data_IF_378213414402
#
_entry.id   IF_378213414402
#
_cell.length_a   1.000
_cell.length_b   1.000
_cell.length_c   1.000
_cell.angle_alpha   90.00
_cell.angle_beta   90.00
_cell.angle_gamma   90.00
#
_symmetry.space_group_name_H-M   'P 1'
#
loop_
_entity.id
_entity.type
_entity.pdbx_description
1 polymer ?
#
# COMPACT_ATOMS: atom_id res chain seq x y z
N UNK A 1 -5.99 -73.11 -1.33
CA UNK A 1 -5.16 -72.00 -1.20
C UNK A 1 -5.07 -70.65 -0.70
N UNK A 2 -4.89 -70.21 0.30
CA UNK A 2 -5.29 -68.72 0.09
C UNK A 2 -3.40 -67.83 -0.51
N UNK A 3 -3.78 -67.08 -1.06
CA UNK A 3 -2.42 -66.53 -1.28
C UNK A 3 -2.15 -65.57 -0.28
N UNK A 4 -0.72 -65.36 -0.06
CA UNK A 4 0.07 -64.95 1.16
C UNK A 4 -0.36 -63.04 1.30
N UNK A 5 -0.58 -63.01 2.61
CA UNK A 5 -0.58 -61.56 3.02
C UNK A 5 0.31 -60.14 2.99
N UNK A 6 0.80 -59.92 1.79
CA UNK A 6 1.84 -58.92 1.68
C UNK A 6 1.52 -57.37 2.94
N UNK A 7 1.59 -57.64 4.09
CA UNK A 7 1.44 -56.33 4.97
C UNK A 7 2.56 -55.19 4.41
N UNK A 8 1.42 -54.16 3.82
CA UNK A 8 2.02 -53.00 3.34
C UNK A 8 2.64 -51.76 5.09
N UNK A 9 3.35 -51.62 4.75
CA UNK A 9 3.70 -50.84 6.04
C UNK A 9 3.11 -49.55 6.28
N UNK A 10 2.27 -49.06 7.02
CA UNK A 10 1.61 -47.30 7.19
C UNK A 10 2.42 -46.41 6.67
N UNK A 11 1.88 -46.40 5.77
CA UNK A 11 2.64 -44.64 5.30
C UNK A 11 2.58 -43.64 6.73
N UNK A 12 3.98 -43.45 6.92
CA UNK A 12 4.27 -42.38 7.96
C UNK A 12 3.82 -40.96 7.55
N UNK A 13 2.37 -40.69 7.53
CA UNK A 13 2.05 -39.40 7.52
C UNK A 13 2.52 -38.55 8.16
N UNK A 14 3.91 -38.02 8.61
CA UNK A 14 4.07 -36.93 9.16
C UNK A 14 3.32 -35.25 8.73
N UNK A 15 2.18 -35.28 9.58
CA UNK A 15 1.84 -34.24 9.52
C UNK A 15 2.68 -32.77 9.57
N UNK A 16 3.69 -32.19 8.92
CA UNK A 16 3.86 -30.85 8.72
C UNK A 16 3.00 -30.01 9.55
N UNK A 17 2.86 -29.89 11.24
CA UNK A 17 2.81 -29.07 11.70
C UNK A 17 3.12 -28.09 11.69
N UNK A 18 3.46 -26.93 10.32
CA UNK A 18 4.38 -26.07 10.80
C UNK A 18 3.83 -24.86 11.60
N UNK A 19 4.94 -24.74 12.70
CA UNK A 19 4.83 -23.78 13.31
C UNK A 19 4.48 -22.60 13.35
N UNK A 20 3.31 -21.73 13.51
CA UNK A 20 3.19 -20.34 13.30
C UNK A 20 3.99 -19.73 13.66
N UNK A 21 5.08 -18.57 12.85
CA UNK A 21 5.50 -17.75 12.97
C UNK A 21 5.60 -17.28 14.04
N UNK A 22 6.36 -16.55 15.55
CA UNK A 22 5.68 -15.51 16.28
C UNK A 22 6.38 -14.11 15.51
N UNK A 23 4.45 -13.05 16.26
CA UNK A 23 4.77 -11.83 15.67
C UNK A 23 5.76 -10.99 15.25
N UNK A 24 6.87 -11.18 16.08
CA UNK A 24 8.09 -10.65 15.76
C UNK A 24 8.88 -10.87 14.69
N UNK A 25 8.39 -12.48 14.69
CA UNK A 25 9.68 -13.02 13.36
C UNK A 25 8.63 -13.15 11.97
N UNK A 26 7.56 -13.02 12.21
CA UNK A 26 6.28 -12.71 10.94
C UNK A 26 7.00 -11.01 10.74
N UNK A 27 7.31 -10.15 11.89
CA UNK A 27 7.32 -8.40 11.65
C UNK A 27 8.81 -8.71 11.14
N UNK A 28 10.04 -9.65 11.28
CA UNK A 28 11.39 -9.64 10.80
C UNK A 28 10.93 -9.58 9.61
N UNK A 29 10.64 -10.67 8.88
CA UNK A 29 10.54 -11.02 7.87
C UNK A 29 10.11 -10.26 6.70
N UNK A 30 8.80 -9.27 7.05
CA UNK A 30 8.07 -7.92 6.56
C UNK A 30 9.23 -6.69 6.85
N UNK A 31 9.75 -6.87 7.31
CA UNK A 31 10.88 -5.17 7.22
C UNK A 31 12.34 -5.53 6.87
N UNK A 32 13.03 -6.39 7.28
CA UNK A 32 14.23 -6.84 6.76
C UNK A 32 14.59 -7.82 5.64
N UNK A 33 13.20 -8.47 5.36
CA UNK A 33 13.41 -9.14 4.00
C UNK A 33 14.82 -10.47 3.71
N UNK A 34 14.93 -11.02 4.65
CA UNK A 34 16.30 -12.12 4.99
C UNK A 34 16.29 -12.68 3.12
N UNK A 35 17.35 -13.43 3.50
CA UNK A 35 17.55 -14.59 2.21
C UNK A 35 16.71 -15.46 1.98
N UNK A 36 16.13 -15.91 3.05
CA UNK A 36 14.90 -16.93 3.47
C UNK A 36 13.79 -16.47 3.65
N UNK A 37 12.86 -16.11 2.59
CA UNK A 37 11.25 -15.52 3.26
C UNK A 37 10.45 -16.94 3.08
N UNK A 38 9.68 -17.22 4.08
CA UNK A 38 8.15 -17.73 4.36
C UNK A 38 7.79 -17.93 2.68
N UNK A 39 7.36 -19.38 2.59
CA UNK A 39 6.85 -19.45 0.94
C UNK A 39 5.85 -18.96 0.86
N UNK A 40 4.76 -18.58 1.82
CA UNK A 40 3.31 -18.21 1.80
C UNK A 40 2.94 -17.04 2.57
N UNK A 41 2.26 -16.19 2.19
CA UNK A 41 1.75 -14.72 2.17
C UNK A 41 1.02 -15.52 3.81
N UNK A 42 1.54 -14.55 4.77
CA UNK A 42 0.96 -14.62 6.08
C UNK A 42 -0.67 -14.09 6.11
N UNK A 43 -1.51 -14.89 6.92
CA UNK A 43 -3.03 -14.82 6.94
C UNK A 43 -3.29 -13.69 7.72
N UNK A 44 -2.81 -12.86 8.30
CA UNK A 44 -2.69 -12.37 9.14
C UNK A 44 -2.32 -10.73 8.79
N UNK A 45 -2.11 -10.37 7.52
CA UNK A 45 -1.75 -9.37 7.29
C UNK A 45 -2.01 -7.61 8.31
N UNK A 46 -3.34 -7.67 7.96
CA UNK A 46 -4.34 -6.75 8.69
C UNK A 46 -3.33 -6.66 10.26
N UNK A 47 -3.61 -7.72 11.05
CA UNK A 47 -2.86 -7.47 12.46
C UNK A 47 -1.31 -7.21 12.13
N UNK A 48 -0.44 -7.53 11.29
CA UNK A 48 0.61 -6.70 11.14
C UNK A 48 1.01 -5.28 10.97
N UNK A 49 0.19 -4.88 9.96
CA UNK A 49 0.40 -3.07 9.55
C UNK A 49 -0.69 -2.71 10.63
N UNK A 50 -1.21 -3.13 11.10
CA UNK A 50 -1.78 -2.45 12.75
C UNK A 50 -0.93 -2.09 13.91
N UNK A 51 0.30 -3.79 13.84
CA UNK A 51 0.94 -3.57 14.91
C UNK A 51 2.38 -2.39 14.28
N UNK A 52 2.99 -2.71 12.89
CA UNK A 52 3.79 -1.82 12.37
C UNK A 52 3.54 -0.43 12.81
N UNK A 53 1.94 -0.23 12.15
CA UNK A 53 1.73 1.27 12.31
C UNK A 53 1.80 1.53 13.86
N UNK A 54 1.17 0.93 14.88
CA UNK A 54 0.94 1.31 16.08
C UNK A 54 2.60 1.31 16.61
N UNK A 55 3.87 0.71 15.92
CA UNK A 55 5.32 0.60 16.18
C UNK A 55 5.86 2.29 15.92
N UNK A 56 5.37 2.49 14.80
CA UNK A 56 5.83 3.61 14.24
C UNK A 56 5.10 5.09 14.71
N UNK A 57 3.84 4.70 15.56
CA UNK A 57 3.31 5.83 16.67
C UNK A 57 4.00 6.04 17.87
N UNK A 58 4.63 4.85 18.29
CA UNK A 58 4.96 4.77 19.44
C UNK A 58 6.41 5.23 19.41
N UNK A 59 7.49 5.16 18.06
CA UNK A 59 8.73 5.95 17.97
C UNK A 59 8.50 7.23 17.27
N UNK A 60 7.29 8.04 16.87
CA UNK A 60 7.43 9.00 16.46
C UNK A 60 7.14 10.29 17.50
N UNK A 61 6.22 9.62 18.58
CA UNK A 61 5.94 10.02 19.85
C UNK A 61 7.37 10.06 20.42
N UNK A 62 8.08 9.43 20.06
CA UNK A 62 9.63 9.40 21.18
C UNK A 62 10.03 10.36 20.86
N UNK A 63 10.08 10.85 19.33
CA UNK A 63 11.40 11.57 18.49
C UNK A 63 10.54 12.68 19.15
N UNK A 64 9.19 12.99 18.98
CA UNK A 64 8.48 14.21 19.12
C UNK A 64 8.79 14.94 20.80
N UNK A 65 9.06 14.22 21.59
CA UNK A 65 9.01 14.34 23.43
C UNK A 65 10.96 14.38 23.52
N UNK A 66 11.66 14.57 22.37
CA UNK A 66 12.79 14.81 22.84
C UNK A 66 13.01 15.61 23.37
N UNK A 67 14.11 15.63 24.45
CA UNK A 67 14.79 17.03 24.91
C UNK A 67 15.74 18.14 23.74
N UNK A 68 15.25 18.91 23.70
CA UNK A 68 15.94 19.90 22.69
C UNK A 68 15.25 19.40 21.08
N UNK A 69 14.50 18.75 20.69
CA UNK A 69 14.19 18.85 19.20
C UNK A 69 13.29 19.96 18.89
N UNK A 70 14.04 20.92 17.93
CA UNK A 70 13.57 21.81 16.92
C UNK A 70 12.44 21.08 16.44
N UNK A 71 12.80 19.95 16.19
CA UNK A 71 11.94 19.92 14.97
C UNK A 71 10.68 19.31 15.44
N UNK A 72 10.07 19.03 16.76
CA UNK A 72 8.70 18.52 17.55
C UNK A 72 7.49 19.05 16.82
N UNK A 73 7.27 20.23 16.09
CA UNK A 73 6.08 20.53 15.12
C UNK A 73 6.19 19.40 13.86
N UNK A 74 7.42 19.06 13.34
CA UNK A 74 7.05 17.60 12.08
C UNK A 74 6.84 17.02 12.88
N UNK A 75 7.19 16.12 14.02
CA UNK A 75 6.98 14.95 13.83
C UNK A 75 5.58 14.93 15.07
N UNK A 76 4.79 16.11 15.32
CA UNK A 76 3.60 16.29 15.57
C UNK A 76 2.09 16.57 14.53
N UNK A 77 2.79 16.81 13.09
CA UNK A 77 2.33 16.61 11.67
C UNK A 77 2.43 15.30 11.84
N UNK A 78 3.81 14.60 11.17
CA UNK A 78 3.32 12.87 11.18
C UNK A 78 2.88 12.43 11.89
N UNK A 79 2.52 12.20 13.45
CA UNK A 79 1.81 11.57 14.18
C UNK A 79 0.16 11.82 13.74
N UNK A 80 0.45 12.87 13.78
CA UNK A 80 -1.44 13.20 13.01
C UNK A 80 -1.76 12.56 11.45
N UNK A 81 -0.88 12.96 10.89
CA UNK A 81 -1.18 11.81 8.94
C UNK A 81 -0.90 10.31 9.92
N UNK A 82 0.03 10.04 10.28
CA UNK A 82 -0.11 8.34 11.01
C UNK A 82 -1.90 7.95 11.55
N UNK A 83 -2.28 8.45 12.68
CA UNK A 83 -3.56 8.66 12.71
C UNK A 83 -4.39 8.73 12.22
N UNK A 84 -4.61 9.70 11.42
CA UNK A 84 -5.93 9.73 10.09
C UNK A 84 -5.69 8.83 9.25
N UNK A 85 -4.29 8.13 8.58
CA UNK A 85 -3.93 7.02 8.21
C UNK A 85 -4.70 5.69 8.76
N UNK A 86 -4.53 5.88 9.93
CA UNK A 86 -5.36 4.64 11.15
C UNK A 86 -6.57 4.70 10.86
N UNK A 87 -6.73 5.38 11.05
CA UNK A 87 -8.56 5.61 11.68
C UNK A 87 -9.19 5.56 9.96
N UNK A 88 -8.77 5.68 8.98
CA UNK A 88 -9.30 5.66 7.80
C UNK A 88 -9.11 3.98 7.38
N UNK A 89 -8.42 3.67 8.06
CA UNK A 89 -8.36 1.84 7.66
C UNK A 89 -8.50 1.10 9.00
N UNK A 90 -9.51 1.31 10.07
CA UNK A 90 -9.35 0.50 10.67
C UNK A 90 -10.15 -0.84 10.79
N UNK A 91 -11.23 -1.15 9.85
CA UNK A 91 -11.60 -2.32 9.13
C UNK A 91 -11.14 -3.34 8.37
N UNK A 92 -9.77 -2.73 7.96
CA UNK A 92 -8.70 -3.29 7.28
C UNK A 92 -8.95 -3.43 5.34
N UNK A 93 -9.72 -2.00 5.51
CA UNK A 93 -10.14 -1.57 4.09
C UNK A 93 -10.24 0.08 4.18
N UNK A 94 -10.38 0.97 3.45
CA UNK A 94 -10.82 2.04 3.19
C UNK A 94 -12.18 2.20 3.79
N UNK A 95 -12.06 3.22 4.95
CA UNK A 95 -13.44 3.68 5.77
C UNK A 95 -14.04 5.08 5.37
N UNK A 96 -15.19 4.91 4.06
CA UNK A 96 -15.80 5.96 3.60
C UNK A 96 -15.95 7.39 4.81
N UNK A 97 -16.48 7.11 5.56
CA UNK A 97 -17.01 7.72 6.78
C UNK A 97 -15.20 8.60 7.21
N UNK A 98 -14.98 7.81 7.86
CA UNK A 98 -13.84 8.36 8.62
C UNK A 98 -13.16 9.35 7.15
N UNK A 99 -12.75 9.07 6.35
CA UNK A 99 -12.28 9.58 5.38
C UNK A 99 -12.58 10.47 4.79
N UNK A 100 -13.60 10.92 4.51
CA UNK A 100 -14.72 12.29 4.96
C UNK A 100 -14.54 12.77 5.49
N UNK A 101 -14.43 12.44 6.97
CA UNK A 101 -14.18 13.52 8.23
C UNK A 101 -12.40 14.26 8.51
N UNK A 102 -11.77 13.27 7.77
CA UNK A 102 -9.95 13.27 8.00
C UNK A 102 -10.08 14.49 6.84
N UNK A 103 -10.65 14.12 5.50
CA UNK A 103 -10.50 15.29 4.33
C UNK A 103 -10.97 16.91 4.55
N UNK A 104 -12.02 16.60 5.01
CA UNK A 104 -12.93 18.21 5.21
C UNK A 104 -12.00 18.33 6.77
N UNK A 105 -11.83 17.81 7.57
CA UNK A 105 -10.52 18.53 8.44
C UNK A 105 -9.49 18.73 8.46
N UNK A 106 -8.95 18.22 6.90
CA UNK A 106 -7.76 18.53 6.41
C UNK A 106 -7.16 20.27 6.03
N UNK A 107 -5.57 19.88 7.04
CA UNK A 107 -4.92 21.29 7.69
C UNK A 107 -4.16 21.27 6.54
N UNK A 108 -3.49 22.83 6.29
CA UNK A 108 -2.58 23.15 5.27
C UNK A 108 -1.11 22.06 5.01
N UNK A 109 -0.60 21.67 6.35
CA UNK A 109 0.56 20.77 6.98
C UNK A 109 -0.12 19.52 7.34
N UNK A 110 -1.16 18.97 6.76
CA UNK A 110 -1.46 17.80 7.06
C UNK A 110 -1.41 16.91 5.70
N UNK A 111 -1.38 15.77 5.76
CA UNK A 111 -1.36 14.39 4.78
C UNK A 111 -2.20 13.47 5.47
N UNK A 112 -2.57 12.76 4.73
CA UNK A 112 -3.13 11.50 4.61
C UNK A 112 -2.36 10.16 3.19
N UNK A 113 -2.49 8.98 4.00
CA UNK A 113 -2.18 8.02 2.99
C UNK A 113 -3.42 7.06 3.17
N UNK A 114 -3.84 6.90 1.62
CA UNK A 114 -4.86 6.19 1.12
C UNK A 114 -4.59 4.69 0.83
N UNK A 115 -4.53 3.61 1.48
CA UNK A 115 -4.06 2.19 0.93
C UNK A 115 -5.04 1.26 0.24
N UNK A 116 -5.15 1.61 -0.68
CA UNK A 116 -6.45 0.68 -1.71
C UNK A 116 -5.31 -0.75 -1.81
N UNK A 117 -4.90 -1.75 -1.13
CA UNK A 117 -4.72 -3.05 -1.36
C UNK A 117 -5.51 -3.52 -2.53
N UNK A 118 -6.29 -3.71 -2.95
CA UNK A 118 -6.87 -4.57 -4.13
C UNK A 118 -6.97 -3.97 -5.28
N UNK A 119 -6.12 -2.73 -5.15
CA UNK A 119 -5.68 -2.16 -6.42
C UNK A 119 -3.99 -2.03 -6.04
N UNK A 120 -3.41 -2.44 -5.64
CA UNK A 120 -1.66 -2.57 -5.29
C UNK A 120 -1.52 -1.08 -5.40
N UNK A 121 -2.06 -0.07 -4.61
CA UNK A 121 -1.78 1.39 -5.05
C UNK A 121 -2.24 2.07 -3.78
N UNK A 122 -1.49 2.81 -3.29
CA UNK A 122 -1.77 4.22 -2.24
C UNK A 122 -1.72 5.32 -2.78
N UNK A 123 -2.75 6.21 -2.19
CA UNK A 123 -2.67 7.80 -2.67
C UNK A 123 -2.13 8.71 -1.37
N UNK A 124 -1.14 9.28 -1.52
CA UNK A 124 -0.72 10.34 -0.80
C UNK A 124 -1.41 11.65 -1.13
N UNK A 125 -2.07 11.90 -0.21
CA UNK A 125 -2.51 13.82 -0.08
C UNK A 125 -2.52 14.55 0.64
N UNK A 126 -2.17 15.24 0.28
CA UNK A 126 -1.50 16.76 1.29
C UNK A 126 -1.91 18.14 0.38
N UNK A 127 -2.14 18.70 1.30
CA UNK A 127 -1.97 20.52 0.73
C UNK A 127 -0.83 21.19 0.69
N UNK A 128 -0.61 22.04 -0.57
CA UNK A 128 0.54 22.50 -1.17
C UNK A 128 -0.01 24.16 -1.60
N UNK A 129 0.84 24.83 -1.86
CA UNK A 129 0.72 25.87 -3.02
C UNK A 129 1.57 26.08 -4.13
N UNK A 130 0.29 25.51 -5.05
CA UNK A 130 0.24 25.26 -6.28
C UNK A 130 1.47 26.41 -7.14
N UNK A 131 1.98 26.73 -7.83
CA UNK A 131 2.42 27.86 -9.11
C UNK A 131 0.87 28.39 -9.84
N UNK A 132 0.65 27.43 -10.25
CA UNK A 132 -0.76 27.74 -10.94
C UNK A 132 -2.02 28.57 -10.24
N UNK A 133 -2.44 27.31 -9.59
CA UNK A 133 -3.59 27.14 -8.84
C UNK A 133 -3.42 27.91 -7.27
N UNK A 134 -2.32 28.44 -6.99
CA UNK A 134 -2.05 28.68 -5.48
C UNK A 134 -2.72 27.84 -4.46
N UNK A 135 -3.53 28.00 -3.51
CA UNK A 135 -3.69 26.98 -2.94
C UNK A 135 -4.48 25.18 -3.34
N UNK A 136 -3.82 24.40 -3.42
CA UNK A 136 -4.51 23.43 -3.93
C UNK A 136 -4.00 22.18 -2.86
N UNK A 137 -4.68 20.94 -3.46
CA UNK A 137 -4.56 19.53 -2.90
C UNK A 137 -3.88 19.04 -3.64
N UNK A 138 -2.53 18.38 -3.10
CA UNK A 138 -1.72 17.44 -4.16
C UNK A 138 -2.13 15.66 -4.55
N UNK A 139 -2.68 15.40 -5.10
CA UNK A 139 -2.68 14.11 -5.13
C UNK A 139 -1.51 12.73 -5.44
N UNK A 140 -0.94 12.35 -5.16
CA UNK A 140 0.48 11.33 -5.27
C UNK A 140 -0.08 9.91 -5.28
N UNK A 141 -0.23 9.51 -6.94
CA UNK A 141 0.08 8.00 -6.81
C UNK A 141 0.90 7.14 -7.07
N UNK A 142 1.04 6.21 -5.60
CA UNK A 142 2.38 4.73 -5.67
C UNK A 142 1.63 3.35 -6.01
N UNK A 143 2.30 2.83 -7.09
CA UNK A 143 2.14 1.62 -6.85
C UNK A 143 2.57 0.60 -5.70
N UNK A 144 2.60 -0.16 -5.03
CA UNK A 144 3.04 -0.89 -4.02
C UNK A 144 3.54 -1.82 -3.59
N UNK A 145 3.65 -2.83 -4.78
CA UNK A 145 4.27 -4.02 -5.18
C UNK A 145 4.85 -4.12 -6.59
N UNK A 146 6.24 -4.32 -6.87
CA UNK A 146 6.35 -4.85 -8.61
C UNK A 146 5.59 -6.22 -9.25
N UNK A 147 5.04 -5.76 -10.63
CA UNK A 147 4.20 -6.51 -11.61
C UNK A 147 5.34 -7.79 -11.29
N UNK A 148 5.01 -8.55 -11.19
CA UNK A 148 5.40 -10.02 -11.35
C UNK A 148 6.67 -9.95 -12.47
N UNK A 149 5.83 -9.53 -13.81
CA UNK A 149 6.09 -9.49 -15.00
C UNK A 149 7.43 -8.59 -15.28
N UNK A 150 7.62 -7.06 -14.32
CA UNK A 150 8.82 -6.59 -14.53
C UNK A 150 9.69 -6.97 -13.68
N UNK A 151 9.43 -7.62 -12.56
CA UNK A 151 10.64 -8.20 -11.77
C UNK A 151 11.19 -9.43 -12.33
N UNK A 152 10.25 -10.09 -13.28
CA UNK A 152 10.72 -11.12 -14.72
C UNK A 152 11.57 -10.77 -15.60
N UNK A 153 11.33 -9.74 -16.39
CA UNK A 153 11.76 -9.24 -17.32
C UNK A 153 13.10 -8.17 -16.91
N UNK A 154 13.64 -8.05 -15.71
CA UNK A 154 14.69 -7.59 -14.87
C UNK A 154 15.79 -8.94 -14.79
N UNK A 155 17.28 -8.65 -14.87
CA UNK A 155 18.49 -9.35 -14.90
C UNK A 155 18.74 -8.81 -13.38
N UNK A 156 18.54 -8.00 -13.08
CA UNK A 156 18.63 -7.56 -11.78
C UNK A 156 17.72 -6.54 -10.92
N UNK A 157 18.42 -5.35 -10.37
CA UNK A 157 17.15 -4.91 -9.17
C UNK A 157 16.49 -3.60 -10.23
N UNK A 158 15.05 -3.74 -10.05
CA UNK A 158 14.03 -3.09 -10.67
C UNK A 158 14.33 -1.91 -10.20
N UNK A 159 14.57 -0.78 -11.23
CA UNK A 159 14.66 0.60 -10.90
C UNK A 159 13.07 1.45 -11.30
N UNK A 160 12.29 1.89 -10.47
CA UNK A 160 11.70 2.07 -10.09
C UNK A 160 11.05 3.61 -9.38
N UNK A 161 10.18 4.55 -10.04
CA UNK A 161 10.16 5.80 -9.86
C UNK A 161 8.50 5.85 -9.03
N UNK A 162 9.02 6.97 -8.22
CA UNK A 162 7.70 7.41 -7.97
C UNK A 162 7.70 9.09 -7.04
N UNK A 163 6.86 9.57 -7.54
CA UNK A 163 5.43 8.62 -7.18
C UNK A 163 5.20 8.73 -8.59
N UNK A 164 4.25 7.80 -9.18
CA UNK A 164 4.09 7.52 -10.38
C UNK A 164 3.38 8.27 -11.22
N UNK A 165 2.46 9.15 -10.68
CA UNK A 165 1.94 10.17 -11.01
C UNK A 165 1.67 11.47 -10.23
N UNK A 166 1.40 12.26 -10.39
CA UNK A 166 0.87 13.56 -9.25
C UNK A 166 -0.42 14.54 -10.16
N UNK A 167 -1.25 15.14 -9.47
CA UNK A 167 -2.59 15.57 -9.55
C UNK A 167 -2.15 16.64 -8.43
N UNK A 168 -2.63 18.39 -8.95
CA UNK A 168 -2.82 19.12 -8.55
C UNK A 168 -4.12 19.60 -8.32
N UNK A 169 -5.33 19.58 -7.47
CA UNK A 169 -6.31 19.99 -7.27
C UNK A 169 -6.69 21.53 -6.48
N UNK A 170 -7.28 22.42 -7.49
CA UNK A 170 -7.53 23.64 -6.71
C UNK A 170 -8.22 23.52 -5.44
N UNK A 171 -7.98 24.30 -4.25
CA UNK A 171 -8.85 23.74 -3.17
C UNK A 171 -10.16 24.05 -3.14
N UNK A 172 -10.57 25.22 -3.64
CA UNK A 172 -11.48 25.64 -4.60
C UNK A 172 -12.60 24.35 -4.33
N UNK A 173 -11.96 23.85 -6.09
CA UNK A 173 -12.61 22.65 -6.13
C UNK A 173 -12.61 21.53 -5.93
N UNK A 174 -11.65 21.44 -4.51
CA UNK A 174 -11.63 20.21 -3.76
C UNK A 174 -12.96 20.31 -2.70
N UNK A 175 -13.70 21.99 -2.09
CA UNK A 175 -14.38 22.07 -1.42
C UNK A 175 -15.75 21.97 -1.77
N UNK A 176 -15.95 21.91 -3.24
CA UNK A 176 -17.08 21.85 -3.76
C UNK A 176 -17.78 20.41 -3.27
N UNK A 177 -18.73 21.02 -3.32
CA UNK A 177 -20.21 19.95 -2.48
C UNK A 177 -20.14 18.51 -3.70
N UNK A 178 -19.84 17.75 -2.42
CA UNK A 178 -19.80 16.06 -3.10
C UNK A 178 -18.44 15.92 -3.38
N UNK A 179 -17.28 16.80 -4.01
CA UNK A 179 -16.27 16.16 -4.19
C UNK A 179 -15.75 14.83 -3.44
N UNK A 180 -15.27 15.33 -1.66
CA UNK A 180 -15.18 14.86 -1.04
C UNK A 180 -15.52 13.09 -0.89
N UNK A 181 -16.80 13.66 -0.97
CA UNK A 181 -18.19 12.54 -1.02
C UNK A 181 -17.77 11.69 -1.98
N UNK A 182 -17.91 12.20 -3.59
CA UNK A 182 -17.51 10.86 -4.46
C UNK A 182 -15.88 10.19 -4.58
N UNK A 183 -14.81 11.20 -4.17
CA UNK A 183 -13.61 10.91 -3.59
C UNK A 183 -13.49 9.72 -2.83
N UNK A 184 -14.40 9.72 -1.76
CA UNK A 184 -14.11 9.06 -0.73
C UNK A 184 -14.97 7.65 -0.64
N UNK A 185 -16.29 7.45 -1.60
CA UNK A 185 -16.94 6.49 -2.15
C UNK A 185 -16.23 5.77 -2.98
N UNK A 186 -15.61 6.32 -3.94
CA UNK A 186 -14.43 5.62 -5.22
C UNK A 186 -13.69 4.73 -4.31
N UNK A 187 -12.82 5.36 -3.50
CA UNK A 187 -11.63 4.54 -2.67
C UNK A 187 -12.07 3.68 -1.72
N UNK A 188 -13.47 3.49 -1.21
CA UNK A 188 -14.29 2.83 -0.16
C UNK A 188 -14.59 1.74 -0.98
N UNK A 189 -15.13 1.75 -2.55
CA UNK A 189 -15.39 1.03 -3.13
C UNK A 189 -13.84 0.14 -3.97
N UNK A 190 -13.08 0.79 -4.05
CA UNK A 190 -12.03 0.55 -5.29
C UNK A 190 -11.54 -0.81 -3.84
N UNK A 191 -11.43 -0.37 -2.51
CA UNK A 191 -10.85 -1.24 -1.49
C UNK A 191 -11.53 -2.34 -1.40
N UNK A 192 -12.51 -2.56 -1.03
CA UNK A 192 -13.95 -3.21 -1.42
C UNK A 192 -13.59 -4.72 -2.71
N UNK A 193 -13.47 -4.02 -3.63
CA UNK A 193 -13.75 -4.60 -4.94
C UNK A 193 -12.59 -5.03 -5.63
N UNK A 194 -12.24 -6.57 -5.71
CA UNK A 194 -11.56 -6.59 -5.81
C UNK A 194 -11.62 -6.98 -7.92
N UNK A 195 -10.74 -6.11 -8.78
CA UNK A 195 -11.10 -6.55 -9.96
C UNK A 195 -11.34 -7.91 -10.81
N UNK A 196 -10.50 -8.64 -10.07
CA UNK A 196 -10.36 -10.13 -9.91
C UNK A 196 -12.19 -10.95 -10.17
N UNK A 197 -12.99 -9.91 -10.06
CA UNK A 197 -14.37 -10.07 -9.83
C UNK A 197 -14.88 -9.53 -11.50
N UNK A 198 -14.14 -8.90 -11.80
CA UNK A 198 -14.42 -8.64 -13.43
C UNK A 198 -13.97 -9.04 -14.50
N UNK A 199 -12.62 -9.83 -13.93
CA UNK A 199 -12.00 -10.13 -14.84
C UNK A 199 -12.66 -11.88 -14.74
N UNK A 200 -12.91 -12.65 -13.76
CA UNK A 200 -13.56 -13.90 -13.36
C UNK A 200 -14.93 -14.16 -14.16
N UNK A 201 -15.65 -12.85 -14.17
CA UNK A 201 -17.34 -12.80 -14.74
C UNK A 201 -16.94 -12.92 -16.56
N UNK A 202 -15.70 -12.03 -17.15
CA UNK A 202 -15.61 -12.02 -18.43
C UNK A 202 -15.13 -13.35 -18.66
N UNK A 203 -14.32 -14.18 -17.97
CA UNK A 203 -13.63 -15.27 -18.00
C UNK A 203 -14.73 -16.61 -18.55
N UNK A 204 -15.89 -16.35 -17.31
CA UNK A 204 -16.66 -17.62 -17.54
C UNK A 204 -17.67 -17.77 -19.08
N UNK A 205 -17.25 -16.61 -19.63
CA UNK A 205 -17.74 -16.66 -21.50
C UNK A 205 -16.86 -17.34 -22.24
N UNK A 206 -15.94 -17.94 -21.70
CA UNK A 206 -15.09 -18.44 -22.82
C UNK A 206 -13.52 -19.52 -22.18
N UNK A 207 -13.59 -20.77 -21.85
CA UNK A 207 -12.81 -21.93 -21.68
C UNK A 207 -11.68 -21.17 -21.30
N UNK A 208 -10.86 -20.82 -20.51
CA UNK A 208 -9.62 -21.73 -20.16
C UNK A 208 -9.59 -21.11 -18.42
N UNK A 209 -8.59 -21.97 -17.48
CA UNK A 209 -8.64 -21.13 -16.47
C UNK A 209 -7.09 -20.26 -15.80
N UNK A 210 -7.49 -19.27 -15.65
CA UNK A 210 -6.62 -18.52 -14.92
C UNK A 210 -5.33 -19.27 -13.36
N UNK A 211 -4.02 -19.38 -14.19
CA UNK A 211 -3.89 -19.39 -12.62
C UNK A 211 -3.43 -17.63 -12.29
N UNK A 212 -4.13 -18.33 -10.63
CA UNK A 212 -4.03 -16.92 -9.73
C UNK A 212 -2.50 -16.15 -9.72
N UNK A 213 -1.85 -15.83 -10.19
CA UNK A 213 -0.51 -15.25 -10.44
C UNK A 213 -0.75 -13.54 -10.50
N UNK A 214 -1.05 -12.85 -10.71
CA UNK A 214 -1.26 -11.32 -11.02
C UNK A 214 -1.62 -10.61 -10.06
N UNK A 215 -0.54 -9.81 -9.56
CA UNK A 215 -0.66 -8.64 -8.90
C UNK A 215 -2.11 -7.80 -9.57
N UNK A 216 -2.89 -7.55 -8.50
CA UNK A 216 -4.12 -6.64 -8.62
C UNK A 216 -3.46 -5.17 -10.10
N UNK A 217 -3.76 -4.90 -11.11
CA UNK A 217 -3.27 -3.67 -11.58
C UNK A 217 -4.13 -2.67 -11.18
N UNK A 218 -2.87 -1.42 -10.91
CA UNK A 218 -3.45 -0.25 -10.34
C UNK A 218 -3.85 0.83 -11.04
N UNK A 219 -4.75 0.23 -12.05
CA UNK A 219 -5.34 1.07 -13.26
C UNK A 219 -6.59 1.99 -12.92
N UNK A 220 -7.15 1.32 -12.17
CA UNK A 220 -8.48 2.31 -11.57
C UNK A 220 -8.07 3.62 -10.67
N UNK A 221 -6.93 3.63 -9.75
CA UNK A 221 -6.03 4.76 -9.23
C UNK A 221 -5.26 5.23 -9.77
N UNK A 222 -4.38 4.72 -10.59
CA UNK A 222 -3.14 5.09 -10.98
C UNK A 222 -3.75 5.79 -12.67
N UNK A 223 -4.85 5.23 -13.39
CA UNK A 223 -4.97 5.92 -14.39
C UNK A 223 -6.41 6.44 -14.45
N UNK A 224 -7.50 5.79 -13.99
CA UNK A 224 -9.17 5.83 -14.00
C UNK A 224 -8.89 7.11 -12.86
N UNK A 225 -8.72 7.27 -11.23
CA UNK A 225 -8.96 8.68 -10.60
C UNK A 225 -7.95 9.59 -10.66
N UNK A 226 -6.77 9.16 -11.25
CA UNK A 226 -5.85 10.42 -11.36
C UNK A 226 -6.22 11.24 -12.63
N UNK A 227 -7.13 10.15 -14.02
CA UNK A 227 -7.55 11.29 -14.82
C UNK A 227 -8.68 12.07 -14.36
N UNK A 228 -9.35 11.93 -13.44
CA UNK A 228 -10.46 12.56 -13.11
C UNK A 228 -10.32 13.91 -12.66
N UNK A 229 -9.18 13.24 -11.69
CA UNK A 229 -8.51 14.68 -10.78
C UNK A 229 -8.04 15.56 -11.65
N UNK A 230 -7.30 14.90 -13.10
CA UNK A 230 -6.41 16.13 -13.61
C UNK A 230 -7.35 17.05 -14.46
N UNK A 231 -8.83 16.36 -14.65
CA UNK A 231 -9.86 17.56 -15.44
C UNK A 231 -10.47 18.29 -14.45
N UNK A 232 -10.20 17.51 -13.68
CA UNK A 232 -10.32 19.00 -12.42
C UNK A 232 -8.97 19.84 -11.63
N UNK A 233 -8.39 19.54 -12.19
CA UNK A 233 -6.93 20.27 -12.04
C UNK A 233 -5.49 20.24 -12.97
N UNK A 234 -4.38 20.03 -12.94
CA UNK A 234 -3.23 20.00 -13.49
C UNK A 234 -2.55 18.77 -13.29
N UNK A 235 -1.94 17.83 -14.17
CA UNK A 235 -1.10 16.94 -13.74
C UNK A 235 0.72 17.72 -13.34
N UNK A 236 0.99 17.46 -12.02
CA UNK A 236 1.98 17.26 -11.85
C UNK A 236 3.35 17.01 -12.47
N UNK A 237 4.51 17.25 -12.70
CA UNK A 237 5.94 16.70 -12.81
C UNK A 237 6.48 16.95 -11.66
N UNK A 238 6.42 15.47 -10.40
CA UNK A 238 7.25 16.28 -9.15
C UNK A 238 8.90 15.61 -9.45
N UNK A 239 9.78 15.78 -8.36
CA UNK A 239 10.87 15.42 -8.36
C UNK A 239 10.71 13.41 -8.21
N UNK A 240 11.26 12.81 -9.15
CA UNK A 240 11.06 11.66 -8.88
C UNK A 240 11.90 10.94 -8.10
N UNK A 241 11.38 9.99 -7.31
CA UNK A 241 12.88 9.13 -6.10
C UNK A 241 12.84 8.23 -7.05
N UNK A 242 14.11 7.80 -7.42
CA UNK A 242 14.60 6.55 -7.94
C UNK A 242 14.77 5.58 -6.95
N UNK A 243 14.08 4.16 -7.10
CA UNK A 243 14.30 3.35 -5.91
C UNK A 243 14.88 1.99 -6.72
N UNK A 244 16.11 1.45 -6.47
CA UNK A 244 16.11 0.21 -6.49
C UNK A 244 15.67 -0.69 -6.13
N UNK A 245 14.71 -1.68 -6.73
CA UNK A 245 13.88 -2.65 -5.67
C UNK A 245 14.54 -3.99 -5.97
N UNK A 246 14.68 -5.03 -5.11
CA UNK A 246 14.77 -6.27 -4.98
C UNK A 246 13.91 -6.94 -4.43
N UNK A 247 12.91 -7.39 -6.22
CA UNK A 247 12.19 -8.43 -5.07
C UNK A 247 12.41 -9.97 -5.55
N UNK A 248 12.18 -10.61 -4.64
CA UNK A 248 12.49 -12.20 -5.04
C UNK A 248 11.36 -12.78 -5.25
N UNK A 249 11.39 -13.01 -6.61
CA UNK A 249 9.79 -14.23 -7.17
C UNK A 249 10.77 -15.54 -6.33
N UNK A 250 9.66 -15.73 -5.22
CA UNK A 250 9.78 -17.42 -4.81
C UNK A 250 9.03 -18.49 -5.78
N UNK A 251 10.27 -19.23 -6.10
CA UNK A 251 9.19 -20.10 -6.76
C UNK A 251 8.95 -21.62 -6.73
N UNK A 252 8.63 -21.84 -4.96
CA UNK A 252 8.19 -23.37 -5.00
C UNK A 252 6.74 -23.35 -4.09
N UNK A 253 5.86 -23.69 -5.11
CA UNK A 253 4.29 -24.34 -4.48
C UNK A 253 3.68 -23.64 -3.87
N UNK A 254 3.38 -22.73 -3.56
CA UNK A 254 3.09 -21.20 -2.91
C UNK A 254 1.51 -20.59 -4.12
N UNK A 255 0.20 -20.85 -3.58
CA UNK A 255 -0.76 -20.42 -4.44
C UNK A 255 -1.00 -18.85 -4.47
N UNK A 256 0.34 -18.23 -3.42
CA UNK A 256 0.28 -16.65 -3.34
C UNK A 256 1.97 -16.57 -2.90
N UNK A 257 2.75 -15.87 -3.31
CA UNK A 257 4.02 -14.86 -3.14
C UNK A 257 3.95 -14.21 -2.44
N UNK A 258 5.39 -13.96 -1.50
CA UNK A 258 4.36 -12.97 -0.08
C UNK A 258 4.83 -11.73 -0.89
N UNK A 259 3.94 -11.01 -1.12
CA UNK A 259 3.80 -9.65 -1.21
C UNK A 259 4.13 -8.75 -0.35
N UNK A 260 5.24 -7.81 -0.30
CA UNK A 260 6.18 -6.79 0.25
C UNK A 260 5.44 -5.90 1.30
N UNK A 261 4.92 -6.21 2.05
CA UNK A 261 3.66 -5.49 2.98
C UNK A 261 4.20 -4.08 3.80
N UNK A 262 5.33 -3.42 3.42
CA UNK A 262 5.91 -2.67 4.45
C UNK A 262 5.53 -0.80 3.30
N UNK A 263 4.57 -0.73 2.96
CA UNK A 263 3.91 0.30 2.10
C UNK A 263 4.26 1.32 3.42
N UNK A 264 3.82 1.80 4.67
CA UNK A 264 4.12 2.50 5.84
C UNK A 264 5.78 2.82 5.42
N UNK A 265 6.57 1.91 5.28
CA UNK A 265 8.58 1.62 5.50
C UNK A 265 8.56 2.64 3.95
N UNK A 266 7.85 2.51 3.24
CA UNK A 266 8.59 2.58 1.80
C UNK A 266 7.97 4.02 1.49
N UNK A 267 6.26 4.51 1.93
CA UNK A 267 5.66 5.48 1.73
C UNK A 267 6.60 6.39 2.91
N UNK A 268 6.78 6.49 3.80
CA UNK A 268 7.10 7.33 4.97
C UNK A 268 8.73 7.64 4.54
N UNK A 269 9.50 6.34 3.87
CA UNK A 269 11.00 6.56 3.57
C UNK A 269 11.04 7.36 2.50
N UNK A 270 9.66 7.42 1.28
CA UNK A 270 10.27 8.60 0.36
C UNK A 270 10.22 9.79 0.40
N UNK A 271 8.95 9.78 1.23
CA UNK A 271 8.45 11.49 2.08
C UNK A 271 9.40 11.99 3.24
N UNK A 272 10.37 11.25 4.02
CA UNK A 272 10.90 11.45 5.24
C UNK A 272 12.43 11.87 4.31
N UNK A 273 12.35 11.75 3.44
CA UNK A 273 13.77 11.80 2.43
C UNK A 273 13.61 13.44 1.76
N UNK A 274 12.63 13.99 1.63
CA UNK A 274 11.85 14.97 0.82
C UNK A 274 11.88 16.16 1.93
N UNK A 275 11.52 16.31 3.13
CA UNK A 275 11.59 17.54 4.01
C UNK A 275 12.65 18.44 3.93
N UNK A 276 13.77 17.93 3.73
CA UNK A 276 15.15 18.35 3.88
C UNK A 276 15.51 19.64 2.63
N UNK A 277 14.11 19.52 1.55
CA UNK A 277 14.88 20.44 0.40
C UNK A 277 13.75 21.08 0.06
N UNK A 278 12.93 21.32 1.00
CA UNK A 278 11.65 22.07 0.36
C UNK A 278 11.22 23.07 1.71
N UNK A 279 12.31 23.56 2.96
CA UNK A 279 12.94 24.44 4.18
C UNK A 279 13.73 24.88 3.81
N UNK A 280 13.91 26.00 2.91
CA UNK A 280 15.27 26.56 2.40
C UNK A 280 14.40 28.09 1.36
#
# INVERSE_FOLDING_TARGET
MPPPATSVPPRNSKSDKEKSLSLNDALYNHLVLPPQLPQRQDSNLDEFEKVLLNRLLVSVKHMRDLPGNDQSYVWSLIERGLRATQSTHAGGHVDRTALIRELNDFGESDFLVVYVRSQNCALYIRRSQDAVFGASVIFEAFETSARNEDVLATENALQWNFPGCAVAVPLATFRENGFVSNLANLLDNASRESLTDFSAQALKAGTSMPEFRNTSEPALISSMLMAILQQNGRRLAPTLLQKMVRDDVLWNNAEKAMETTSLLARAASCHLSIPCSTFG
#
